data_IF_051517809380
#
_entry.id   IF_051517809380
#
_cell.length_a   1.000
_cell.length_b   1.000
_cell.length_c   1.000
_cell.angle_alpha   90.00
_cell.angle_beta   90.00
_cell.angle_gamma   90.00
#
_symmetry.space_group_name_H-M   'P 1'
#
loop_
_entity.id
_entity.type
_entity.pdbx_description
1 polymer ?
#
# COMPACT_ATOMS: atom_id res chain seq x y z
N UNK A 1 36.73 -13.09 3.44
CA UNK A 1 36.60 -12.14 3.72
C UNK A 1 35.01 -11.75 2.76
N UNK A 2 33.59 -11.29 3.50
CA UNK A 2 32.56 -10.90 2.18
C UNK A 2 32.97 -9.71 2.06
N UNK A 3 33.64 -9.64 0.55
CA UNK A 3 34.02 -8.14 0.18
C UNK A 3 32.97 -7.26 -0.05
N UNK A 4 31.20 -7.74 -0.62
CA UNK A 4 30.16 -6.90 -0.49
C UNK A 4 29.38 -7.61 0.51
N UNK A 5 28.03 -6.72 1.03
CA UNK A 5 26.70 -7.21 1.95
C UNK A 5 25.75 -6.36 1.18
N UNK A 6 24.85 -7.27 0.85
CA UNK A 6 23.76 -6.80 0.46
C UNK A 6 22.37 -7.39 1.13
N UNK A 7 21.48 -6.86 1.52
CA UNK A 7 20.26 -7.16 2.17
C UNK A 7 19.41 -7.28 1.25
N UNK A 8 18.18 -7.99 1.04
CA UNK A 8 17.05 -8.85 0.17
C UNK A 8 15.97 -9.25 0.84
N UNK A 9 15.31 -8.44 0.77
CA UNK A 9 13.37 -9.14 1.48
C UNK A 9 12.71 -9.22 0.50
N UNK A 10 12.14 -10.36 0.30
CA UNK A 10 10.51 -10.24 0.58
C UNK A 10 10.14 -11.90 1.08
N UNK A 11 8.88 -11.95 0.99
CA UNK A 11 7.96 -10.92 1.21
C UNK A 11 7.33 -10.23 2.67
N UNK A 12 7.90 -9.07 3.02
CA UNK A 12 7.83 -8.55 4.05
C UNK A 12 6.09 -8.20 3.66
N UNK A 13 4.99 -8.19 4.92
CA UNK A 13 3.85 -7.81 4.89
C UNK A 13 3.23 -6.90 6.08
N UNK A 14 2.60 -6.06 5.51
CA UNK A 14 2.62 -4.99 6.65
C UNK A 14 3.21 -4.37 7.42
N UNK A 15 3.53 -3.99 8.87
CA UNK A 15 4.57 -3.58 9.50
C UNK A 15 5.95 -4.63 9.49
N UNK A 16 6.02 -5.90 9.38
CA UNK A 16 7.35 -6.51 8.73
C UNK A 16 8.11 -6.01 7.93
N UNK A 17 7.55 -5.21 7.17
CA UNK A 17 8.53 -4.21 6.05
C UNK A 17 9.20 -2.86 7.32
N UNK A 18 8.48 -2.67 8.10
CA UNK A 18 8.77 -1.42 8.51
C UNK A 18 10.12 -1.83 10.00
N UNK A 19 9.49 -2.87 10.44
CA UNK A 19 10.53 -3.67 11.57
C UNK A 19 11.46 -4.24 11.07
N UNK A 20 11.69 -4.69 9.56
CA UNK A 20 12.69 -4.76 8.86
C UNK A 20 13.50 -3.85 8.57
N UNK A 21 13.25 -2.11 7.96
CA UNK A 21 14.06 -1.67 7.74
C UNK A 21 14.67 -0.97 8.98
N UNK A 22 13.93 -1.03 10.69
CA UNK A 22 14.51 -0.76 11.93
C UNK A 22 15.87 -1.97 11.68
N UNK A 23 15.50 -3.16 11.40
CA UNK A 23 16.87 -4.06 12.26
C UNK A 23 17.53 -3.79 10.95
N UNK A 24 17.93 -3.05 9.52
CA UNK A 24 18.92 -2.64 8.91
C UNK A 24 19.79 -1.35 9.53
N UNK A 25 18.77 -0.41 10.05
CA UNK A 25 19.00 0.83 10.27
C UNK A 25 19.89 0.26 11.79
N UNK A 26 19.26 -0.07 12.91
CA UNK A 26 20.06 -0.70 13.97
C UNK A 26 20.95 -1.82 13.75
N UNK A 27 21.46 -2.48 12.43
CA UNK A 27 22.36 -3.29 12.08
C UNK A 27 23.40 -2.36 12.04
N UNK A 28 23.50 -1.24 10.83
CA UNK A 28 23.94 -0.04 10.20
C UNK A 28 24.68 0.69 11.80
N UNK A 29 23.67 1.01 12.97
CA UNK A 29 23.98 1.99 13.84
C UNK A 29 25.13 1.26 14.70
N UNK A 30 25.07 -0.15 14.46
CA UNK A 30 25.92 -1.38 15.23
C UNK A 30 27.75 -1.90 14.50
N UNK A 31 27.75 -0.98 13.72
CA UNK A 31 28.61 -1.29 12.32
C UNK A 31 28.70 -2.55 11.68
N UNK A 32 27.15 -2.98 10.99
CA UNK A 32 26.92 -3.58 9.71
C UNK A 32 27.52 -2.67 8.29
N UNK A 33 28.44 -3.18 8.20
CA UNK A 33 28.83 -2.42 6.47
C UNK A 33 28.07 -2.72 5.61
N UNK A 34 27.17 -2.17 5.03
CA UNK A 34 26.06 -2.54 4.13
C UNK A 34 26.57 -1.93 2.73
N UNK A 35 26.53 -2.46 1.49
CA UNK A 35 26.29 -1.98 0.27
C UNK A 35 25.27 -1.81 -0.66
N UNK A 36 24.15 -2.25 -0.11
CA UNK A 36 22.81 -2.06 -0.54
C UNK A 36 22.17 -2.51 -0.01
N UNK A 37 20.55 -2.61 -0.85
CA UNK A 37 19.57 -3.61 0.06
C UNK A 37 18.08 -3.93 -1.39
N UNK A 38 17.82 -4.50 -1.78
CA UNK A 38 16.16 -4.58 -2.35
C UNK A 38 15.10 -4.88 -1.39
N UNK A 39 14.35 -4.37 -1.30
CA UNK A 39 13.16 -4.35 -0.28
C UNK A 39 11.71 -4.81 -1.46
N UNK A 40 11.05 -5.80 -1.30
CA UNK A 40 9.65 -5.92 -2.07
C UNK A 40 8.72 -6.25 -1.20
N UNK A 41 8.12 -4.87 -0.68
CA UNK A 41 6.88 -4.56 -0.24
C UNK A 41 5.80 -5.43 -0.51
N UNK A 42 4.79 -5.78 -0.12
CA UNK A 42 3.73 -6.42 -0.84
C UNK A 42 1.60 -5.44 -0.14
N UNK A 43 2.28 -5.98 1.50
CA UNK A 43 0.75 -6.26 1.89
C UNK A 43 0.56 -4.70 2.62
N UNK A 44 0.38 -3.88 2.15
CA UNK A 44 0.44 -2.58 3.00
C UNK A 44 -0.76 -2.13 4.27
N UNK A 45 -2.24 -2.94 3.80
CA UNK A 45 -3.39 -3.33 4.55
C UNK A 45 -3.05 -3.34 5.96
N UNK A 46 -2.15 -4.22 6.30
CA UNK A 46 -1.61 -4.64 8.03
C UNK A 46 -0.33 -3.51 8.65
N UNK A 47 -0.09 -2.58 8.01
CA UNK A 47 0.67 -1.40 8.53
C UNK A 47 -0.21 -1.10 9.50
N UNK A 48 0.74 -0.28 10.62
CA UNK A 48 0.50 0.90 11.13
C UNK A 48 0.79 1.94 11.03
N UNK A 49 0.27 3.28 11.21
CA UNK A 49 0.93 4.71 11.15
C UNK A 49 1.95 4.34 11.96
N UNK A 50 1.75 3.82 13.50
CA UNK A 50 2.80 4.02 14.71
C UNK A 50 4.11 3.53 14.24
N UNK A 51 4.00 2.20 13.21
CA UNK A 51 5.10 1.68 13.19
C UNK A 51 5.84 1.78 11.56
N UNK A 52 4.79 2.97 10.76
CA UNK A 52 5.71 2.97 9.55
C UNK A 52 6.71 3.94 9.44
N UNK A 53 7.91 3.64 8.97
CA UNK A 53 9.26 4.08 8.72
C UNK A 53 8.84 5.71 8.26
N UNK A 54 7.66 6.02 7.03
CA UNK A 54 7.87 7.29 6.44
C UNK A 54 6.56 8.21 7.25
N UNK A 55 6.56 8.19 8.13
CA UNK A 55 5.94 9.35 8.95
C UNK A 55 6.30 10.67 8.82
N UNK A 56 7.47 11.35 8.43
CA UNK A 56 7.93 12.67 7.81
C UNK A 56 7.12 13.01 6.81
N UNK A 57 7.50 12.22 5.68
CA UNK A 57 6.79 12.72 4.35
C UNK A 57 5.76 12.38 4.65
N UNK A 58 4.69 11.72 4.84
CA UNK A 58 3.03 12.12 5.43
C UNK A 58 3.02 13.40 5.92
N UNK A 59 3.88 13.50 6.87
CA UNK A 59 3.71 14.93 8.11
C UNK A 59 3.86 16.06 7.43
N UNK A 60 4.81 16.07 6.01
CA UNK A 60 4.70 16.85 4.97
C UNK A 60 3.20 17.63 4.34
N UNK A 61 2.30 16.70 4.29
CA UNK A 61 0.75 16.47 3.60
C UNK A 61 -0.07 16.74 4.66
N UNK A 62 0.36 16.62 5.93
CA UNK A 62 -0.70 16.83 6.98
C UNK A 62 -1.67 15.53 7.06
N UNK A 63 -0.97 14.33 6.81
CA UNK A 63 -1.45 13.12 7.10
C UNK A 63 -0.47 13.01 8.37
N UNK A 64 -0.90 12.82 9.55
CA UNK A 64 -0.59 12.61 10.94
C UNK A 64 -0.67 11.66 12.00
N UNK A 65 -2.07 11.13 11.19
CA UNK A 65 -3.23 10.02 11.85
C UNK A 65 -3.48 8.87 11.25
N UNK A 66 -3.79 8.32 11.96
CA UNK A 66 -3.88 6.36 12.28
C UNK A 66 -5.13 6.83 11.10
N UNK A 67 -6.16 7.43 11.21
CA UNK A 67 -7.19 7.72 10.37
C UNK A 67 -6.58 8.17 8.84
N UNK A 68 -5.65 8.98 8.69
CA UNK A 68 -5.62 9.57 7.46
C UNK A 68 -4.16 8.47 6.97
N UNK A 69 -3.49 7.14 7.52
CA UNK A 69 -2.88 6.43 7.33
C UNK A 69 -4.19 5.13 6.56
N UNK A 70 -4.51 5.07 7.58
CA UNK A 70 -5.52 4.12 7.25
C UNK A 70 -6.56 4.40 5.90
N UNK A 71 -7.38 5.96 5.46
CA UNK A 71 -7.92 6.12 4.42
C UNK A 71 -6.63 5.53 3.06
N UNK A 72 -5.11 6.41 3.41
CA UNK A 72 -3.98 5.72 2.29
C UNK A 72 -4.05 3.98 2.33
N UNK A 73 -3.90 3.29 2.90
CA UNK A 73 -3.94 1.70 3.25
C UNK A 73 -4.92 1.50 2.34
N UNK A 74 -6.50 1.95 2.41
CA UNK A 74 -7.45 1.51 2.00
C UNK A 74 -7.62 2.03 0.36
N UNK A 75 -7.42 3.08 -0.18
CA UNK A 75 -6.72 3.61 -1.41
C UNK A 75 -5.72 2.57 -2.29
N UNK A 76 -4.82 2.15 -1.13
CA UNK A 76 -3.72 1.52 -1.84
C UNK A 76 -4.08 0.36 -1.93
N UNK A 77 -5.36 -0.67 -1.48
CA UNK A 77 -5.74 -1.82 -1.80
C UNK A 77 -6.38 -1.69 -2.85
N UNK A 78 -6.92 -0.78 -3.45
CA UNK A 78 -7.55 -0.38 -4.92
C UNK A 78 -6.68 -1.34 -5.78
N UNK A 79 -5.18 -1.41 -6.18
CA UNK A 79 -4.61 -1.58 -6.80
C UNK A 79 -4.81 -3.33 -6.99
N UNK A 80 -5.17 -3.78 -6.27
CA UNK A 80 -5.23 -5.36 -6.89
C UNK A 80 -7.13 -5.82 -6.90
N UNK A 81 -7.74 -4.88 -7.58
CA UNK A 81 -9.07 -4.87 -7.20
C UNK A 81 -8.87 -5.38 -8.38
N UNK A 82 -8.83 -5.48 -9.76
CA UNK A 82 -8.90 -6.13 -10.80
C UNK A 82 -8.50 -7.80 -11.21
N UNK A 83 -8.13 -8.25 -9.70
CA UNK A 83 -8.14 -9.91 -9.48
C UNK A 83 -9.24 -10.46 -9.28
N UNK A 84 -10.25 -9.83 -8.72
CA UNK A 84 -11.80 -10.73 -8.56
C UNK A 84 -12.68 -10.75 -9.90
N UNK A 85 -12.24 -9.80 -10.78
CA UNK A 85 -12.91 -9.49 -11.65
C UNK A 85 -12.83 -10.32 -12.82
N UNK A 86 -11.19 -10.80 -13.07
CA UNK A 86 -10.91 -11.72 -14.42
C UNK A 86 -11.45 -12.85 -14.16
N UNK A 87 -11.88 -13.79 -12.62
CA UNK A 87 -12.03 -14.86 -12.32
C UNK A 87 -13.50 -15.36 -12.49
N UNK A 88 -14.34 -14.53 -13.67
CA UNK A 88 -15.25 -14.87 -14.25
C UNK A 88 -15.59 -14.65 -15.26
N UNK A 89 -14.73 -14.37 -16.07
CA UNK A 89 -14.85 -14.95 -18.11
C UNK A 89 -14.33 -15.90 -18.69
N UNK A 90 -13.37 -16.83 -18.01
CA UNK A 90 -12.64 -17.83 -18.48
C UNK A 90 -13.78 -19.23 -18.41
N UNK A 91 -14.61 -19.72 -17.58
CA UNK A 91 -15.24 -20.52 -17.75
C UNK A 91 -17.34 -20.79 -17.85
N UNK A 92 -16.90 -21.46 -18.98
CA UNK A 92 -19.10 -21.55 -19.74
C UNK A 92 -18.90 -22.54 -18.21
N UNK A 93 -20.57 -21.94 -18.19
CA UNK A 93 -21.08 -22.91 -17.26
C UNK A 93 -21.54 -24.21 -17.25
N UNK A 94 -21.45 -25.32 -15.75
CA UNK A 94 -21.80 -26.46 -16.10
C UNK A 94 -22.87 -26.27 -14.34
N UNK A 95 -23.55 -26.85 -14.04
CA UNK A 95 -24.35 -26.70 -12.72
C UNK A 95 -24.00 -26.98 -11.46
N UNK A 96 -24.20 -26.27 -10.36
CA UNK A 96 -25.08 -26.70 -9.03
C UNK A 96 -23.87 -26.47 -7.94
N UNK A 97 -24.52 -26.14 -6.73
CA UNK A 97 -24.15 -26.31 -5.52
C UNK A 97 -23.21 -25.90 -4.84
N UNK A 98 -23.29 -24.77 -3.79
CA UNK A 98 -22.97 -23.82 -2.87
C UNK A 98 -21.86 -23.53 -2.44
N UNK A 99 -21.84 -21.84 -2.51
CA UNK A 99 -20.74 -21.00 -2.05
C UNK A 99 -20.91 -20.91 -0.65
N UNK A 100 -20.31 -21.79 0.44
CA UNK A 100 -19.89 -20.91 1.73
C UNK A 100 -18.88 -19.86 1.78
N UNK A 101 -19.64 -18.58 1.49
CA UNK A 101 -19.07 -17.20 1.55
C UNK A 101 -18.52 -17.04 3.15
N UNK A 102 -16.93 -17.43 2.96
CA UNK A 102 -16.30 -17.02 4.45
C UNK A 102 -15.89 -15.36 4.96
N UNK A 103 -16.95 -15.31 5.81
CA UNK A 103 -17.20 -13.67 6.53
C UNK A 103 -15.88 -13.72 7.15
N UNK A 104 -15.50 -12.22 6.75
CA UNK A 104 -13.97 -11.89 7.37
C UNK A 104 -14.70 -10.82 8.23
N UNK A 105 -15.38 -11.53 9.31
CA UNK A 105 -15.65 -10.64 10.50
C UNK A 105 -14.64 -9.68 11.32
N UNK A 106 -14.27 -8.61 11.22
CA UNK A 106 -13.69 -7.99 11.65
C UNK A 106 -14.69 -7.17 12.64
N UNK A 107 -14.54 -7.68 13.89
CA UNK A 107 -15.29 -7.09 15.52
C UNK A 107 -14.99 -5.62 15.27
N UNK A 108 -15.59 -4.64 14.86
CA UNK A 108 -15.65 -3.23 15.99
C UNK A 108 -16.54 -2.96 16.61
N UNK A 109 -16.74 -3.03 17.67
CA UNK A 109 -17.84 -2.77 18.34
C UNK A 109 -17.63 -1.36 18.66
N UNK A 110 -19.17 -0.79 17.73
CA UNK A 110 -19.12 0.93 18.20
C UNK A 110 -20.31 1.52 17.61
N UNK A 111 -21.73 1.16 17.98
CA UNK A 111 -22.90 1.61 18.65
C UNK A 111 -22.80 3.39 17.99
N UNK A 112 -23.65 3.38 16.72
CA UNK A 112 -24.18 4.35 16.32
C UNK A 112 -24.86 4.10 14.96
N UNK A 113 -26.06 3.72 15.41
CA UNK A 113 -27.37 3.92 14.27
C UNK A 113 -27.13 5.11 13.54
N UNK A 114 -26.63 5.49 12.04
CA UNK A 114 -26.81 6.91 11.55
C UNK A 114 -28.48 6.00 10.31
N UNK A 115 -29.30 6.57 10.51
CA UNK A 115 -30.18 6.46 9.64
C UNK A 115 -30.43 7.28 8.65
N UNK A 116 -30.59 6.75 7.78
CA UNK A 116 -30.99 6.93 6.35
C UNK A 116 -31.69 8.33 6.74
N UNK A 117 -32.05 9.91 6.59
CA UNK A 117 -33.02 10.79 5.95
C UNK A 117 -32.00 12.35 6.11
N UNK A 118 -31.66 12.67 5.20
CA UNK A 118 -31.78 14.35 5.30
C UNK A 118 -31.76 14.96 3.60
N UNK A 119 -33.47 14.99 3.53
CA UNK A 119 -34.04 15.92 2.79
C UNK A 119 -33.99 17.23 2.94
N UNK A 120 -33.30 18.51 3.02
CA UNK A 120 -34.07 19.77 2.68
C UNK A 120 -32.74 20.76 2.79
N UNK A 121 -33.29 21.30 1.38
CA UNK A 121 -32.70 23.23 0.68
C UNK A 121 -31.52 23.46 0.51
N UNK A 122 -30.73 23.14 -0.45
CA UNK A 122 -30.43 24.26 -1.56
C UNK A 122 -30.75 24.71 -2.97
N UNK A 123 -31.35 25.63 -3.20
CA UNK A 123 -31.78 25.82 -4.38
C UNK A 123 -31.41 25.07 -5.79
N UNK A 124 -32.33 24.57 -6.72
CA UNK A 124 -31.96 24.40 -8.15
C UNK A 124 -31.35 25.20 -8.90
N UNK A 125 -29.74 25.18 -9.65
CA UNK A 125 -29.56 25.56 -10.48
C UNK A 125 -28.72 24.18 -11.80
N UNK A 126 -28.72 24.24 -13.06
CA UNK A 126 -28.81 23.20 -13.90
C UNK A 126 -27.46 21.79 -13.44
N UNK A 127 -28.44 20.48 -14.09
CA UNK A 127 -27.08 19.53 -14.33
C UNK A 127 -26.59 18.70 -13.44
N UNK A 128 -26.87 17.81 -12.35
CA UNK A 128 -26.47 17.12 -11.71
C UNK A 128 -27.16 15.75 -11.87
N UNK A 129 -26.55 15.48 -12.72
CA UNK A 129 -26.46 13.37 -12.54
C UNK A 129 -25.02 13.16 -12.93
N UNK A 130 -23.95 13.81 -12.64
CA UNK A 130 -22.73 13.15 -12.97
C UNK A 130 -21.60 13.21 -11.16
N UNK A 131 -22.87 13.35 -10.18
CA UNK A 131 -21.91 13.19 -8.86
C UNK A 131 -22.30 11.38 -8.21
N UNK A 132 -23.00 10.83 -9.18
CA UNK A 132 -23.12 8.99 -8.18
C UNK A 132 -23.04 8.36 -9.23
N UNK A 133 -21.69 8.59 -10.69
CA UNK A 133 -21.49 7.52 -11.28
C UNK A 133 -20.24 7.10 -10.02
N UNK A 134 -20.66 5.84 -10.35
CA UNK A 134 -19.45 4.54 -9.41
C UNK A 134 -17.83 4.90 -10.42
N UNK A 135 -16.71 5.06 -9.37
CA UNK A 135 -15.16 5.57 -9.97
C UNK A 135 -15.69 4.11 -10.70
N UNK A 136 -14.35 4.05 -11.81
CA UNK A 136 -14.11 2.74 -13.44
C UNK A 136 -13.17 1.93 -12.20
N UNK A 137 -13.31 0.59 -12.44
CA UNK A 137 -12.25 -0.47 -11.78
C UNK A 137 -10.73 -0.61 -11.99
N UNK A 138 -10.37 0.12 -13.53
CA UNK A 138 -9.37 0.83 -13.78
C UNK A 138 -9.00 1.84 -13.18
N UNK A 139 -9.62 2.79 -13.09
CA UNK A 139 -9.34 4.23 -12.33
C UNK A 139 -8.66 4.21 -10.59
N UNK A 140 -9.39 3.09 -10.17
CA UNK A 140 -9.29 2.29 -9.01
C UNK A 140 -8.55 1.97 -8.65
N UNK A 141 -7.84 0.99 -9.20
CA UNK A 141 -6.54 0.07 -9.87
C UNK A 141 -5.43 1.22 -10.03
N UNK A 142 -5.53 2.14 -11.12
CA UNK A 142 -4.79 3.39 -10.98
C UNK A 142 -4.00 4.07 -10.05
N UNK A 143 -5.26 4.32 -9.02
CA UNK A 143 -5.01 5.07 -8.04
C UNK A 143 -4.67 4.16 -6.70
N UNK A 144 -4.73 3.41 -6.56
CA UNK A 144 -4.46 2.97 -5.86
C UNK A 144 -2.84 1.71 -5.93
N UNK A 145 -2.52 1.60 -7.29
CA UNK A 145 -0.94 1.54 -7.71
C UNK A 145 -0.33 2.66 -7.08
N UNK A 146 -1.11 4.19 -7.47
CA UNK A 146 0.17 5.53 -6.95
C UNK A 146 -0.05 5.46 -5.64
N UNK A 147 -1.16 4.90 -4.97
CA UNK A 147 -1.04 5.01 -3.21
C UNK A 147 0.24 4.16 -2.73
N UNK A 148 0.27 3.22 -3.28
CA UNK A 148 1.15 1.69 -2.95
C UNK A 148 2.69 2.40 -3.27
N UNK A 149 2.81 3.72 -4.46
CA UNK A 149 3.83 4.68 -4.78
C UNK A 149 4.23 5.63 -3.53
N UNK A 150 3.33 5.77 -3.14
CA UNK A 150 3.32 7.18 -1.83
C UNK A 150 4.05 6.28 -0.75
N UNK A 151 3.54 4.83 -0.17
CA UNK A 151 4.09 4.65 1.19
C UNK A 151 5.46 3.83 1.13
N UNK A 152 5.95 3.63 -0.54
CA UNK A 152 7.19 3.33 -0.68
C UNK A 152 8.48 4.58 -1.26
N UNK A 153 7.59 6.12 -1.07
CA UNK A 153 8.37 7.04 -0.97
C UNK A 153 8.80 7.49 0.06
N UNK A 154 7.85 7.15 1.30
CA UNK A 154 8.27 7.59 2.45
C UNK A 154 8.98 6.43 2.99
N UNK A 155 9.23 5.03 2.95
CA UNK A 155 10.21 4.23 3.44
C UNK A 155 11.24 4.39 2.49
N UNK A 156 11.21 4.69 1.52
CA UNK A 156 13.12 5.37 0.54
C UNK A 156 13.23 6.63 1.19
N UNK A 157 12.80 7.37 1.54
CA UNK A 157 13.38 9.01 2.22
C UNK A 157 13.71 8.58 3.73
N UNK A 158 13.21 7.58 3.78
CA UNK A 158 13.33 7.15 5.33
C UNK A 158 14.87 6.38 5.40
N UNK A 159 14.98 5.50 4.16
CA UNK A 159 16.53 4.88 4.33
C UNK A 159 17.36 5.24 3.50
N UNK A 160 17.07 6.76 2.78
CA UNK A 160 18.01 7.49 2.00
C UNK A 160 18.89 8.19 3.08
N UNK A 161 18.40 8.09 4.10
CA UNK A 161 19.16 9.06 5.55
C UNK A 161 19.90 8.17 5.96
N UNK A 162 20.24 6.88 5.60
CA UNK A 162 21.19 6.26 6.06
C UNK A 162 22.69 6.31 5.05
N UNK A 163 22.88 6.99 3.92
CA UNK A 163 23.54 7.42 2.77
C UNK A 163 23.47 6.65 1.81
N UNK A 164 22.55 6.08 1.65
CA UNK A 164 21.81 5.22 0.52
C UNK A 164 21.33 6.03 -0.33
N UNK A 165 21.52 5.77 -2.01
CA UNK A 165 20.62 6.34 -2.76
C UNK A 165 19.35 5.31 -3.16
N UNK A 166 17.99 6.24 -2.98
CA UNK A 166 17.25 5.18 -2.66
C UNK A 166 16.31 5.58 -4.50
N UNK A 167 15.79 4.44 -4.75
CA UNK A 167 14.99 4.20 -5.80
C UNK A 167 13.80 3.44 -5.93
N UNK A 168 12.88 3.91 -5.99
CA UNK A 168 11.60 2.77 -6.55
C UNK A 168 11.54 2.72 -7.81
N UNK A 169 11.14 1.46 -7.69
CA UNK A 169 11.27 0.97 -9.45
C UNK A 169 9.89 -0.54 -9.50
N UNK A 170 9.29 -0.56 -11.02
CA UNK A 170 8.66 -1.69 -11.29
C UNK A 170 9.82 -2.90 -11.57
N UNK A 171 9.86 -4.03 -10.81
CA UNK A 171 10.72 -5.29 -11.35
C UNK A 171 9.81 -6.10 -12.48
N UNK A 172 8.65 -6.85 -12.35
CA UNK A 172 8.13 -7.00 -12.92
C UNK A 172 6.81 -6.25 -13.59
N UNK A 173 6.83 -6.60 -15.41
CA UNK A 173 5.13 -5.64 -15.79
C UNK A 173 3.75 -6.17 -14.69
N UNK A 174 3.16 -4.94 -14.92
CA UNK A 174 1.84 -4.79 -13.90
C UNK A 174 0.62 -6.36 -14.57
N UNK A 175 0.90 -7.09 -15.33
CA UNK A 175 0.48 -7.95 -16.05
C UNK A 175 0.82 -9.23 -15.11
N UNK A 176 1.87 -9.59 -14.81
CA UNK A 176 2.56 -10.63 -14.40
C UNK A 176 2.31 -10.41 -12.23
N UNK A 177 2.24 -9.02 -11.69
CA UNK A 177 2.09 -9.17 -10.51
C UNK A 177 1.38 -7.88 -10.30
N UNK A 178 0.49 -7.38 -9.51
CA UNK A 178 0.15 -6.40 -8.95
C UNK A 178 0.93 -5.68 -7.94
N UNK A 179 1.67 -6.57 -7.48
CA UNK A 179 2.41 -6.06 -6.29
C UNK A 179 4.18 -6.27 -6.65
N UNK A 180 4.51 -4.96 -7.53
CA UNK A 180 5.68 -5.58 -8.64
C UNK A 180 6.39 -3.95 -8.39
N UNK A 181 6.66 -3.62 -7.08
CA UNK A 181 7.63 -2.50 -6.41
C UNK A 181 8.73 -3.05 -6.01
N UNK A 182 9.62 -2.73 -5.68
CA UNK A 182 10.65 -2.49 -5.23
C UNK A 182 11.37 -1.17 -4.49
N UNK A 183 12.08 -1.19 -3.21
CA UNK A 183 12.78 -0.13 -3.17
C UNK A 183 14.40 -0.61 -2.80
N UNK A 184 14.77 0.10 -4.05
CA UNK A 184 16.60 -0.41 -4.59
C UNK A 184 16.90 0.88 -3.65
N UNK A 185 18.14 0.14 -2.73
CA UNK A 185 19.33 1.19 -2.50
C UNK A 185 20.47 0.85 -2.94
N UNK A 186 21.52 1.92 -3.12
CA UNK A 186 22.57 1.64 -3.40
C UNK A 186 23.47 2.43 -2.96
N UNK A 187 24.81 2.37 -1.52
CA UNK A 187 26.09 2.78 -1.18
C UNK A 187 26.09 3.76 -2.10
N UNK A 188 26.64 5.21 -1.97
CA UNK A 188 26.83 6.25 -3.05
C UNK A 188 28.66 5.93 -2.92
N UNK A 189 29.60 5.12 -3.57
CA UNK A 189 30.91 4.85 -3.72
C UNK A 189 31.69 6.34 -3.21
N UNK A 190 32.30 6.40 -2.21
CA UNK A 190 32.93 7.49 -1.97
C UNK A 190 34.58 7.73 -2.72
#
# INVERSE_FOLDING_TARGET
DVSSLCAVCKHFCGSATDAGIRCLVNGIAGGLSLDGFVLVPCCHHKSRYSEYCGQELLAEWGMESESDFAALRLVAAWAVCGITLKRSDEFAPDEDVTEQSAVFEAEVNTDVTVMEQISSTCQKDASSNDFLKPWSAQWKEEIGRRAKVVLEMGRARYLSKLGFTTRIIKYVPESISPENLLILGIKNSS
#
